data_IF_701791049914
#
_entry.id   IF_701791049914
#
_cell.length_a   1.000
_cell.length_b   1.000
_cell.length_c   1.000
_cell.angle_alpha   90.00
_cell.angle_beta   90.00
_cell.angle_gamma   90.00
#
_symmetry.space_group_name_H-M   'P 1'
#
loop_
_entity.id
_entity.type
_entity.pdbx_description
1 polymer ?
#
# COMPACT_ATOMS: atom_id res chain seq x y z
N UNK A 1 38.06 5.14 -9.59
CA UNK A 1 37.75 6.09 -10.72
C UNK A 1 36.43 6.24 -10.75
N UNK A 2 35.43 5.88 -11.24
CA UNK A 2 33.87 6.00 -11.15
C UNK A 2 33.26 6.69 -10.16
N UNK A 3 33.63 5.70 -8.83
CA UNK A 3 32.71 6.59 -7.38
C UNK A 3 33.50 8.22 -7.20
N UNK A 4 34.96 8.48 -7.40
CA UNK A 4 35.56 9.51 -7.20
C UNK A 4 34.67 10.79 -8.32
N UNK A 5 34.67 10.49 -9.47
CA UNK A 5 33.87 11.23 -10.31
C UNK A 5 32.82 11.65 -10.47
N UNK A 6 31.85 10.12 -9.48
CA UNK A 6 30.28 10.73 -9.91
C UNK A 6 30.33 11.34 -8.33
N UNK A 7 30.80 11.54 -7.30
CA UNK A 7 31.02 11.86 -6.07
C UNK A 7 31.25 13.47 -6.59
N UNK A 8 32.14 14.12 -7.06
CA UNK A 8 32.76 15.12 -7.98
C UNK A 8 31.23 15.41 -8.73
N UNK A 9 30.83 15.02 -10.01
CA UNK A 9 29.56 15.56 -10.59
C UNK A 9 28.43 15.91 -9.84
N UNK A 10 28.28 14.68 -9.31
CA UNK A 10 26.93 15.09 -8.10
C UNK A 10 27.45 16.03 -6.51
N UNK A 11 28.34 16.40 -6.11
CA UNK A 11 28.76 17.43 -5.19
C UNK A 11 28.59 18.81 -6.42
N UNK A 12 29.34 18.74 -7.88
CA UNK A 12 29.15 20.10 -8.69
C UNK A 12 27.66 20.58 -8.84
N UNK A 13 26.89 19.72 -9.06
CA UNK A 13 24.97 19.56 -8.99
C UNK A 13 24.90 20.23 -7.62
N UNK A 14 24.83 19.68 -6.84
CA UNK A 14 24.93 20.21 -5.20
C UNK A 14 25.03 21.68 -5.28
N UNK A 15 26.20 22.48 -5.65
CA UNK A 15 26.37 23.30 -5.52
C UNK A 15 26.23 24.30 -6.50
N UNK A 16 25.72 24.01 -7.77
CA UNK A 16 25.18 24.94 -8.65
C UNK A 16 23.66 24.72 -8.22
N UNK A 17 22.83 23.89 -7.14
CA UNK A 17 21.61 23.99 -6.95
C UNK A 17 21.35 25.02 -5.81
N UNK A 18 22.37 25.15 -4.75
CA UNK A 18 22.65 25.57 -3.52
C UNK A 18 22.00 27.64 -3.43
N UNK A 19 21.81 27.93 -4.92
CA UNK A 19 21.29 29.46 -5.11
C UNK A 19 19.68 29.55 -5.12
N UNK A 20 19.35 28.11 -5.70
CA UNK A 20 17.92 28.01 -6.13
C UNK A 20 17.09 27.40 -4.69
N UNK A 21 17.82 27.18 -3.54
CA UNK A 21 17.28 26.55 -2.61
C UNK A 21 16.22 27.89 -1.95
N UNK A 22 16.55 29.21 -1.52
CA UNK A 22 15.85 30.17 -1.34
C UNK A 22 14.22 30.06 -2.32
N UNK A 23 14.56 29.86 -3.27
CA UNK A 23 13.11 29.93 -4.25
C UNK A 23 12.07 28.91 -3.86
N UNK A 24 12.45 27.57 -3.85
CA UNK A 24 12.15 26.54 -3.54
C UNK A 24 11.78 26.46 -2.12
N UNK A 25 12.27 26.91 -0.94
CA UNK A 25 11.90 26.79 0.26
C UNK A 25 10.51 27.36 0.75
N UNK A 26 10.33 28.53 0.21
CA UNK A 26 8.79 29.53 0.22
C UNK A 26 7.73 28.44 -0.16
N UNK A 27 7.81 28.06 -0.79
CA UNK A 27 6.46 26.78 -1.37
C UNK A 27 6.49 25.71 0.16
N UNK A 28 5.28 25.74 0.82
CA UNK A 28 4.81 25.59 1.91
C UNK A 28 5.48 23.50 2.33
N UNK A 29 5.50 22.90 1.09
CA UNK A 29 5.76 21.26 0.75
C UNK A 29 7.15 21.38 0.72
N UNK A 30 8.32 21.96 0.65
CA UNK A 30 9.63 21.96 1.23
C UNK A 30 10.39 22.86 1.42
N UNK A 31 9.63 23.31 2.56
CA UNK A 31 10.33 24.47 3.59
C UNK A 31 11.09 23.56 4.69
N UNK A 32 10.56 22.35 4.95
CA UNK A 32 11.92 21.70 5.90
C UNK A 32 12.26 20.50 5.27
N UNK A 33 12.18 20.01 3.73
CA UNK A 33 12.67 18.96 3.65
C UNK A 33 13.84 19.17 2.91
N UNK A 34 13.79 20.24 1.75
CA UNK A 34 15.13 20.70 1.52
C UNK A 34 16.23 20.95 2.27
N UNK A 35 16.03 22.22 3.10
CA UNK A 35 17.30 22.47 4.43
C UNK A 35 17.83 20.98 4.53
N UNK A 36 16.56 20.29 5.55
CA UNK A 36 17.45 18.93 5.89
C UNK A 36 18.23 18.08 4.83
N UNK A 37 18.17 17.98 3.40
CA UNK A 37 18.24 17.33 2.34
C UNK A 37 20.08 17.90 2.32
N UNK A 38 19.68 19.34 1.60
CA UNK A 38 21.36 19.61 0.89
C UNK A 38 21.76 20.61 1.89
N UNK A 39 21.35 21.16 2.86
CA UNK A 39 22.48 21.80 4.27
C UNK A 39 22.67 21.24 5.48
N UNK A 40 21.86 19.46 5.92
CA UNK A 40 21.58 19.07 6.97
C UNK A 40 20.87 19.60 7.52
N UNK A 41 20.35 20.37 7.80
CA UNK A 41 19.74 21.56 8.70
C UNK A 41 18.52 20.64 9.31
N UNK A 42 18.74 20.99 10.88
CA UNK A 42 17.74 20.03 11.57
C UNK A 42 17.89 18.31 11.42
N UNK A 43 18.93 18.01 10.41
CA UNK A 43 18.83 16.59 9.96
C UNK A 43 20.07 16.09 10.58
N UNK A 44 20.03 15.40 12.23
CA UNK A 44 21.48 15.02 12.60
C UNK A 44 21.70 13.59 11.53
N UNK A 45 22.31 13.00 11.47
CA UNK A 45 23.07 11.59 11.31
C UNK A 45 21.75 10.32 12.21
N UNK A 46 21.34 9.35 11.26
CA UNK A 46 21.04 8.29 12.13
C UNK A 46 21.92 7.85 13.26
N UNK A 47 21.48 6.92 14.41
CA UNK A 47 22.48 6.26 15.43
C UNK A 47 23.13 5.49 14.86
N UNK A 48 23.81 4.40 15.17
CA UNK A 48 24.31 3.53 14.19
C UNK A 48 23.77 2.52 14.65
N UNK A 49 24.13 1.41 14.13
CA UNK A 49 23.94 -0.34 13.98
C UNK A 49 22.54 -0.48 14.44
N UNK A 50 22.04 0.25 13.33
CA UNK A 50 20.55 0.08 13.58
C UNK A 50 20.29 -1.11 11.94
N UNK A 51 18.90 -0.96 11.89
CA UNK A 51 18.37 -1.58 10.23
C UNK A 51 17.53 -0.44 9.92
N UNK A 52 18.50 0.37 8.58
CA UNK A 52 18.37 1.60 8.07
C UNK A 52 17.40 0.94 6.76
N UNK A 53 16.13 1.61 6.97
CA UNK A 53 14.45 1.35 5.75
C UNK A 53 14.90 2.86 4.81
N UNK A 54 14.79 2.97 3.78
CA UNK A 54 14.41 3.67 2.52
C UNK A 54 13.62 3.89 2.04
N UNK A 55 12.95 4.91 2.32
CA UNK A 55 11.03 4.77 1.29
C UNK A 55 11.58 6.39 1.21
N UNK A 56 10.85 6.83 -0.18
CA UNK A 56 10.13 7.94 -0.60
C UNK A 56 8.93 8.63 -0.27
N UNK A 57 7.94 8.01 0.09
CA UNK A 57 6.32 8.05 -0.30
C UNK A 57 6.15 7.78 0.80
N UNK A 58 4.65 8.71 1.32
CA UNK A 58 3.55 8.04 2.40
C UNK A 58 3.27 6.84 2.13
N UNK A 59 2.68 6.58 0.75
CA UNK A 59 2.59 4.82 0.30
C UNK A 59 3.08 3.77 0.63
N UNK A 60 4.97 4.17 0.09
CA UNK A 60 6.01 2.83 0.34
C UNK A 60 6.23 2.78 2.16
N UNK A 61 6.04 4.49 3.09
CA UNK A 61 6.34 4.41 4.33
C UNK A 61 4.83 3.28 5.15
N UNK A 62 3.84 3.07 4.77
CA UNK A 62 2.94 2.51 5.06
C UNK A 62 2.64 0.89 4.47
N UNK A 63 3.38 0.68 3.20
CA UNK A 63 3.55 -0.78 2.69
C UNK A 63 4.41 -0.93 3.15
N UNK A 64 5.76 -0.91 3.95
CA UNK A 64 7.06 -1.54 4.87
C UNK A 64 6.50 -1.38 6.42
N UNK A 65 5.52 -0.97 6.70
CA UNK A 65 4.83 -1.15 8.04
C UNK A 65 4.91 -2.24 8.78
N UNK A 66 4.20 -3.02 7.93
CA UNK A 66 4.16 -4.66 8.68
C UNK A 66 5.02 -4.91 8.31
N UNK A 67 6.68 -4.66 8.17
CA UNK A 67 7.88 -5.49 8.06
C UNK A 67 8.29 -4.69 9.10
N UNK A 68 7.99 -3.51 9.20
CA UNK A 68 8.90 -2.92 10.59
C UNK A 68 8.33 -3.32 12.03
N UNK A 69 7.32 -3.58 11.96
CA UNK A 69 6.49 -4.32 13.41
C UNK A 69 7.06 -5.67 13.39
N UNK A 70 7.76 -6.51 12.80
CA UNK A 70 8.72 -7.42 13.05
C UNK A 70 9.50 -7.27 13.71
N UNK A 71 9.99 -6.15 13.94
CA UNK A 71 11.21 -5.99 15.20
C UNK A 71 11.25 -4.56 15.86
N UNK A 72 12.40 -4.59 16.82
CA UNK A 72 12.46 -3.92 18.19
C UNK A 72 12.41 -2.28 17.44
N UNK A 73 11.78 -1.72 17.78
CA UNK A 73 11.61 -0.17 17.31
C UNK A 73 13.15 0.56 17.68
N UNK A 74 13.79 0.21 18.71
CA UNK A 74 15.16 0.86 18.80
C UNK A 74 15.95 0.00 17.93
N UNK A 75 16.06 -0.82 17.07
CA UNK A 75 17.00 -1.43 16.15
C UNK A 75 16.64 -0.16 14.60
N UNK A 76 15.12 0.43 14.27
CA UNK A 76 14.66 0.79 13.10
C UNK A 76 15.07 2.26 13.36
N UNK A 77 15.52 2.36 11.71
CA UNK A 77 16.27 3.74 11.32
C UNK A 77 15.47 4.42 9.97
N UNK A 78 14.71 4.67 9.78
CA UNK A 78 14.14 5.48 8.33
C UNK A 78 14.84 6.61 7.94
N UNK A 79 14.65 6.89 7.07
CA UNK A 79 14.51 7.75 6.07
C UNK A 79 13.80 8.17 4.66
N UNK A 80 13.49 9.06 4.30
CA UNK A 80 12.53 9.82 3.62
C UNK A 80 12.83 10.81 2.35
N UNK A 81 12.38 11.00 1.36
CA UNK A 81 13.03 11.95 0.40
C UNK A 81 11.83 12.54 0.49
N UNK A 82 10.33 12.74 1.20
CA UNK A 82 9.17 13.32 0.90
C UNK A 82 8.58 13.98 2.50
N UNK A 83 7.94 15.28 2.45
CA UNK A 83 7.64 15.43 4.06
C UNK A 83 5.98 14.70 4.15
N UNK A 84 5.51 14.19 3.89
CA UNK A 84 4.46 12.85 4.03
C UNK A 84 4.78 11.87 4.28
N UNK A 85 5.78 11.41 3.56
CA UNK A 85 6.58 10.10 3.91
C UNK A 85 7.19 10.41 5.27
N UNK A 86 7.68 11.55 5.25
CA UNK A 86 8.53 12.06 6.84
C UNK A 86 7.52 12.08 7.81
N UNK A 87 6.23 12.55 7.54
CA UNK A 87 5.58 12.11 8.88
C UNK A 87 5.11 10.93 9.18
N UNK A 88 4.47 10.35 8.50
CA UNK A 88 4.47 8.98 8.33
C UNK A 88 5.34 7.85 8.50
N UNK A 89 6.59 8.03 8.49
CA UNK A 89 8.26 7.70 9.72
C UNK A 89 7.65 7.68 11.06
N UNK A 90 7.68 8.99 10.59
CA UNK A 90 7.61 9.45 12.11
C UNK A 90 6.79 9.14 13.60
N UNK A 91 5.68 8.61 12.60
CA UNK A 91 4.41 7.66 13.49
C UNK A 91 5.03 6.55 14.35
N UNK A 92 5.60 6.21 13.57
CA UNK A 92 6.22 4.42 13.83
C UNK A 92 7.79 4.99 14.86
N UNK A 93 8.90 5.61 14.43
CA UNK A 93 9.80 5.76 14.74
C UNK A 93 10.52 7.11 15.44
N UNK A 94 10.19 7.85 15.78
CA UNK A 94 9.66 9.17 15.87
C UNK A 94 11.31 10.02 15.96
N UNK A 95 12.24 9.26 17.14
CA UNK A 95 13.48 9.37 17.19
C UNK A 95 14.57 9.01 16.35
N UNK A 96 13.88 8.37 15.33
CA UNK A 96 14.90 7.73 14.22
C UNK A 96 14.39 7.82 13.20
N UNK A 97 13.30 9.12 12.63
CA UNK A 97 13.31 9.51 11.14
C UNK A 97 13.81 10.55 10.89
N UNK A 98 14.25 10.40 10.07
CA UNK A 98 15.05 11.64 8.62
C UNK A 98 14.73 11.80 7.48
N UNK A 99 15.25 13.27 7.25
CA UNK A 99 15.39 13.20 5.49
C UNK A 99 16.37 12.68 4.85
N UNK A 100 16.59 11.74 3.65
CA UNK A 100 17.97 11.57 3.26
C UNK A 100 18.14 12.52 2.45
N UNK A 101 19.35 12.92 3.09
CA UNK A 101 20.46 13.86 2.01
C UNK A 101 20.66 13.56 0.87
N UNK A 102 21.10 15.02 -0.12
CA UNK A 102 21.17 14.55 -1.12
C UNK A 102 22.89 13.87 -1.15
N UNK A 103 22.82 13.16 -2.16
CA UNK A 103 23.88 11.96 -2.48
C UNK A 103 25.71 12.41 -1.87
N UNK A 104 26.17 13.38 -2.40
CA UNK A 104 27.46 13.62 -1.86
C UNK A 104 27.40 13.90 -0.36
N UNK A 105 26.52 14.32 0.47
CA UNK A 105 26.42 14.44 1.56
C UNK A 105 26.52 13.34 2.38
N UNK A 106 26.14 11.98 1.79
CA UNK A 106 25.69 10.32 2.37
C UNK A 106 27.10 10.36 2.99
N UNK A 107 28.65 10.29 2.10
CA UNK A 107 29.69 10.65 3.25
C UNK A 107 30.15 11.02 4.20
N UNK A 108 29.47 12.51 4.90
CA UNK A 108 29.50 12.85 5.95
C UNK A 108 28.58 12.09 7.12
N UNK A 109 27.26 12.04 6.37
CA UNK A 109 25.78 11.92 7.52
C UNK A 109 25.76 10.62 7.61
N UNK A 110 26.20 9.36 6.68
CA UNK A 110 25.76 8.13 7.40
C UNK A 110 26.67 7.65 8.44
N UNK A 111 26.15 7.08 9.11
CA UNK A 111 26.93 6.03 10.07
C UNK A 111 26.91 5.07 9.85
N UNK A 112 27.71 3.75 10.28
CA UNK A 112 27.98 2.52 10.00
C UNK A 112 26.29 1.69 11.13
N UNK A 113 25.52 1.10 9.88
CA UNK A 113 24.41 0.16 10.12
C UNK A 113 24.62 -1.29 9.44
N UNK A 114 23.78 -1.86 10.54
CA UNK A 114 23.78 -3.72 10.09
C UNK A 114 23.49 -3.80 8.83
N UNK A 115 22.19 -3.32 8.21
CA UNK A 115 21.60 -2.98 7.21
C UNK A 115 20.97 -1.91 6.49
N UNK A 116 21.29 -1.63 5.28
CA UNK A 116 19.91 -0.35 4.13
C UNK A 116 19.35 -1.50 3.58
N UNK A 117 18.23 -1.09 3.69
CA UNK A 117 16.87 -1.69 3.02
C UNK A 117 16.08 -0.33 2.20
N UNK A 118 16.75 -0.72 0.93
CA UNK A 118 15.67 0.23 0.25
C UNK A 118 14.16 0.28 -0.51
N UNK A 119 13.36 1.02 -0.67
CA UNK A 119 12.32 0.58 -1.37
C UNK A 119 11.77 0.91 -2.73
N UNK A 120 11.33 -0.17 -3.67
CA UNK A 120 11.00 -0.27 -5.26
C UNK A 120 12.02 0.68 -5.81
N UNK A 121 11.97 1.34 -6.28
CA UNK A 121 12.92 2.14 -7.33
C UNK A 121 14.27 3.12 -6.86
N UNK A 122 14.58 3.35 -5.76
CA UNK A 122 15.19 4.86 -4.90
C UNK A 122 16.63 3.92 -5.51
N UNK A 123 17.21 3.89 -6.63
CA UNK A 123 18.49 3.31 -7.21
C UNK A 123 19.28 4.87 -7.18
N UNK A 124 20.05 5.21 -5.55
CA UNK A 124 20.94 6.10 -5.46
C UNK A 124 22.17 5.68 -5.44
N UNK A 125 23.28 5.82 -6.18
CA UNK A 125 24.40 5.15 -5.85
C UNK A 125 25.29 5.82 -4.60
N UNK A 126 25.51 6.82 -4.54
CA UNK A 126 26.11 6.71 -3.25
C UNK A 126 25.20 6.49 -1.89
N UNK A 127 23.85 6.34 -1.81
CA UNK A 127 23.02 5.83 -0.98
C UNK A 127 23.52 4.03 -0.78
N UNK A 128 23.88 3.04 -1.39
CA UNK A 128 24.07 1.81 -1.20
C UNK A 128 25.52 2.15 -1.36
N UNK A 129 26.63 2.46 -2.28
CA UNK A 129 27.71 2.83 -1.73
C UNK A 129 28.55 3.20 -0.55
N UNK A 130 27.91 4.23 0.15
CA UNK A 130 28.47 4.64 1.19
C UNK A 130 28.26 3.17 2.61
N UNK A 131 26.63 3.33 2.33
CA UNK A 131 26.12 2.34 3.76
C UNK A 131 26.91 0.86 3.43
N UNK A 132 27.28 0.21 2.11
CA UNK A 132 27.90 -0.92 1.82
C UNK A 132 29.45 -1.09 2.27
N UNK A 133 30.16 0.13 1.82
CA UNK A 133 31.51 0.66 2.37
C UNK A 133 32.00 0.78 4.29
N UNK A 134 30.89 1.62 4.72
CA UNK A 134 30.92 1.54 6.31
C UNK A 134 29.90 0.24 6.72
N UNK A 135 29.86 -1.41 6.19
CA UNK A 135 29.82 -2.27 6.35
C UNK A 135 27.90 -3.10 7.19
N UNK A 136 27.65 -2.00 5.76
CA UNK A 136 25.78 -2.38 6.25
C UNK A 136 25.46 -3.73 4.68
N UNK A 137 24.68 -4.44 5.13
CA UNK A 137 24.26 -5.52 4.09
C UNK A 137 22.87 -4.56 3.51
N UNK A 138 23.15 -4.71 1.94
CA UNK A 138 22.01 -3.83 0.96
C UNK A 138 21.05 -4.82 0.58
N UNK A 139 20.12 -4.46 1.16
CA UNK A 139 18.66 -4.97 0.28
C UNK A 139 17.51 -3.69 -0.42
N UNK A 140 17.16 -4.34 -1.76
CA UNK A 140 16.63 -3.47 -2.31
C UNK A 140 14.98 -4.48 -2.58
N UNK A 141 14.19 -4.28 -2.02
CA UNK A 141 12.75 -4.74 -1.58
C UNK A 141 11.73 -4.20 -2.45
N UNK A 142 10.26 -4.71 -2.90
CA UNK A 142 9.71 -4.30 -3.39
C UNK A 142 9.69 -3.94 -4.82
N UNK A 143 10.81 -4.33 -5.58
CA UNK A 143 11.26 -4.11 -6.10
C UNK A 143 10.79 -4.09 -8.02
N UNK A 144 10.67 -2.94 -9.03
CA UNK A 144 9.81 -3.36 -9.96
C UNK A 144 10.12 -2.12 -10.65
N UNK A 145 10.57 -2.47 -12.16
CA UNK A 145 10.56 -1.76 -13.61
C UNK A 145 9.36 -1.41 -14.06
N UNK A 146 8.55 -0.19 -14.45
CA UNK A 146 7.83 -0.07 -15.05
C UNK A 146 7.71 -0.10 -16.52
N UNK A 147 6.56 -0.70 -17.58
CA UNK A 147 6.61 -0.52 -18.88
C UNK A 147 7.44 0.87 -19.38
N UNK A 148 6.67 1.77 -19.23
CA UNK A 148 7.15 3.38 -19.13
C UNK A 148 8.23 3.46 -18.95
N UNK A 149 8.72 3.62 -17.59
CA UNK A 149 10.53 3.60 -17.76
C UNK A 149 11.56 2.74 -18.16
N UNK A 150 10.86 1.58 -18.52
CA UNK A 150 12.19 0.18 -18.48
C UNK A 150 13.00 1.06 -19.74
N UNK A 151 12.02 1.30 -20.70
CA UNK A 151 13.35 2.05 -21.98
C UNK A 151 14.47 2.76 -20.96
N UNK A 152 14.14 3.65 -20.51
CA UNK A 152 15.27 5.10 -20.03
C UNK A 152 16.29 4.37 -18.96
N UNK A 153 15.63 3.41 -18.13
CA UNK A 153 16.64 1.98 -17.74
C UNK A 153 17.63 1.67 -18.23
N UNK A 154 17.22 0.92 -19.82
CA UNK A 154 18.01 0.26 -20.45
C UNK A 154 19.05 1.46 -21.26
N UNK A 155 18.68 2.41 -21.40
CA UNK A 155 19.83 3.46 -22.00
C UNK A 155 20.70 4.11 -21.00
N UNK A 156 20.46 4.02 -19.61
CA UNK A 156 21.24 3.92 -18.59
C UNK A 156 22.05 2.90 -17.80
N UNK A 157 21.92 1.40 -18.68
CA UNK A 157 22.30 -0.07 -17.96
C UNK A 157 23.82 0.32 -17.55
N UNK A 158 24.49 1.30 -18.14
CA UNK A 158 25.52 1.25 -17.46
C UNK A 158 26.16 1.28 -16.19
N UNK A 159 24.61 2.66 -15.69
CA UNK A 159 25.07 3.39 -14.64
C UNK A 159 24.48 2.13 -13.56
N UNK A 160 23.31 1.82 -13.41
CA UNK A 160 22.50 0.42 -12.86
C UNK A 160 23.12 -0.55 -12.84
N UNK A 161 23.94 -1.14 -13.51
CA UNK A 161 25.13 -1.92 -13.32
C UNK A 161 26.25 -2.23 -11.94
N UNK A 162 26.49 -0.62 -11.72
CA UNK A 162 27.45 0.07 -10.81
C UNK A 162 26.45 0.02 -9.57
N UNK A 163 25.21 0.25 -10.01
CA UNK A 163 24.09 0.42 -8.37
C UNK A 163 23.84 -0.73 -8.04
N UNK A 164 23.42 -2.11 -9.02
CA UNK A 164 23.63 -3.77 -8.45
C UNK A 164 24.58 -4.26 -8.01
N UNK A 165 25.88 -3.70 -8.50
CA UNK A 165 27.27 -3.98 -7.60
C UNK A 165 27.18 -3.93 -6.41
N UNK A 166 26.52 -2.81 -5.80
CA UNK A 166 26.63 -2.66 -4.27
C UNK A 166 24.91 -3.19 -3.55
N UNK A 167 24.27 -3.65 -4.24
CA UNK A 167 23.30 -4.24 -3.36
C UNK A 167 23.37 -6.06 -3.31
N UNK A 168 23.82 -6.12 -2.46
CA UNK A 168 23.63 -7.72 -1.59
C UNK A 168 22.20 -9.02 -2.61
N UNK A 169 21.01 -8.43 -2.01
CA UNK A 169 19.75 -9.06 -2.59
C UNK A 169 19.28 -7.87 -2.63
N UNK A 170 18.08 -8.27 -3.57
CA UNK A 170 17.24 -8.19 -4.18
C UNK A 170 15.77 -8.71 -4.51
N UNK A 171 14.43 -7.96 -3.53
CA UNK A 171 12.94 -8.66 -3.60
C UNK A 171 12.37 -7.80 -4.96
N UNK A 172 11.96 -8.85 -5.82
CA UNK A 172 11.59 -8.63 -7.34
C UNK A 172 9.60 -8.62 -7.10
N UNK A 173 9.18 -7.77 -6.97
CA UNK A 173 7.58 -7.98 -7.31
C UNK A 173 7.48 -9.10 -8.43
N UNK A 174 7.81 -9.37 -9.03
CA UNK A 174 6.94 -9.94 -10.30
C UNK A 174 8.32 -10.45 -10.96
N UNK A 175 7.71 -11.59 -12.08
CA UNK A 175 9.13 -12.56 -12.94
C UNK A 175 9.26 -11.41 -13.63
N UNK A 176 8.91 -11.26 -14.17
CA UNK A 176 9.41 -9.90 -15.45
C UNK A 176 9.73 -8.47 -14.30
N UNK A 177 9.53 -8.50 -13.69
CA UNK A 177 10.43 -7.17 -12.79
C UNK A 177 12.03 -8.03 -12.34
N UNK A 178 12.00 -9.11 -11.95
CA UNK A 178 13.15 -9.81 -12.44
C UNK A 178 14.07 -10.05 -12.99
N UNK A 179 13.44 -10.49 -14.40
CA UNK A 179 14.37 -10.39 -15.77
C UNK A 179 14.66 -8.72 -15.90
N UNK A 180 13.80 -7.55 -16.01
CA UNK A 180 14.15 -6.48 -15.99
C UNK A 180 15.62 -6.22 -15.01
N UNK A 181 15.51 -6.70 -13.69
CA UNK A 181 16.64 -6.38 -12.92
C UNK A 181 17.83 -6.83 -13.09
N UNK A 182 17.78 -8.56 -13.35
CA UNK A 182 18.82 -8.99 -14.08
C UNK A 182 19.72 -8.44 -15.05
N UNK A 183 18.61 -7.72 -16.44
CA UNK A 183 19.45 -7.36 -17.63
C UNK A 183 19.92 -6.12 -16.64
N UNK A 184 19.40 -5.30 -15.66
CA UNK A 184 20.42 -4.42 -15.12
C UNK A 184 21.66 -4.32 -14.35
N UNK A 185 21.78 -5.78 -14.28
CA UNK A 185 23.01 -6.27 -13.42
C UNK A 185 22.74 -6.71 -12.02
N UNK A 186 21.66 -6.80 -11.75
CA UNK A 186 21.13 -6.99 -10.40
C UNK A 186 21.18 -8.76 -10.21
N UNK A 187 21.88 -9.15 -8.82
CA UNK A 187 22.40 -10.22 -8.70
C UNK A 187 21.19 -11.02 -7.51
N UNK A 188 21.23 -11.99 -6.95
CA UNK A 188 20.61 -12.29 -5.92
C UNK A 188 19.66 -12.23 -6.33
N UNK A 189 18.93 -12.69 -7.08
CA UNK A 189 17.38 -11.51 -7.34
C UNK A 189 16.32 -12.90 -6.95
N UNK A 190 15.70 -12.07 -5.82
CA UNK A 190 14.27 -13.40 -5.30
C UNK A 190 13.04 -12.64 -6.02
N UNK A 191 12.12 -13.42 -6.68
CA UNK A 191 10.05 -13.00 -6.50
C UNK A 191 9.85 -13.39 -4.68
N UNK A 192 8.81 -12.23 -4.34
CA UNK A 192 8.16 -12.30 -3.39
C UNK A 192 6.59 -11.43 -3.25
N UNK A 193 6.23 -10.83 -4.49
CA UNK A 193 5.40 -10.30 -4.23
C UNK A 193 5.45 -8.77 -4.23
N UNK A 194 4.01 -7.63 -4.39
CA UNK A 194 4.22 -6.81 -3.75
C UNK A 194 3.73 -6.50 -2.18
N UNK A 195 5.05 -5.82 -1.43
CA UNK A 195 4.35 -6.16 0.16
C UNK A 195 3.44 -4.92 0.44
N UNK A 196 2.55 -4.26 -0.50
CA UNK A 196 1.14 -3.95 -0.30
C UNK A 196 0.14 -4.61 -0.05
N UNK A 197 0.69 -6.38 -0.17
CA UNK A 197 0.00 -7.24 -0.01
C UNK A 197 0.03 -7.99 1.39
N UNK A 198 1.28 -7.25 1.64
CA UNK A 198 1.67 -8.04 2.92
C UNK A 198 0.96 -7.17 4.24
N UNK A 199 0.07 -8.04 5.11
CA UNK A 199 -0.18 -7.07 6.61
C UNK A 199 -1.93 -6.84 6.24
N UNK A 200 -2.32 -7.77 4.93
CA UNK A 200 -3.72 -7.55 5.18
C UNK A 200 -4.36 -8.13 6.12
N UNK A 201 -5.18 -7.27 7.19
CA UNK A 201 -5.99 -8.01 8.49
C UNK A 201 -6.55 -9.10 8.00
N UNK A 202 -6.48 -9.92 9.39
CA UNK A 202 -7.62 -10.90 9.28
C UNK A 202 -8.48 -10.67 9.89
N UNK A 203 -9.63 -11.22 10.27
CA UNK A 203 -11.02 -11.59 11.15
C UNK A 203 -10.44 -12.10 12.49
N UNK A 204 -11.17 -10.71 13.30
CA UNK A 204 -10.63 -10.96 14.57
C UNK A 204 -11.70 -11.96 15.50
N UNK A 205 -12.84 -11.91 14.83
CA UNK A 205 -14.51 -12.88 14.91
C UNK A 205 -15.34 -13.01 13.78
N UNK A 206 -15.38 -14.15 13.88
CA UNK A 206 -16.67 -14.82 12.79
C UNK A 206 -18.12 -14.15 13.50
N UNK A 207 -18.79 -12.89 12.06
CA UNK A 207 -19.70 -12.43 12.58
C UNK A 207 -20.88 -14.05 12.28
N UNK A 208 -22.22 -13.53 13.08
CA UNK A 208 -23.54 -14.35 12.70
C UNK A 208 -24.07 -14.09 11.70
N UNK A 209 -23.67 -14.64 10.48
CA UNK A 209 -24.75 -15.13 9.27
C UNK A 209 -25.82 -16.19 9.36
N UNK A 210 -26.96 -15.83 9.48
CA UNK A 210 -27.70 -16.73 8.84
C UNK A 210 -27.66 -18.00 8.00
N UNK A 211 -28.08 -19.35 8.44
CA UNK A 211 -28.41 -20.56 7.84
C UNK A 211 -28.52 -20.17 6.40
N UNK A 212 -28.24 -20.63 5.05
CA UNK A 212 -28.36 -20.26 3.76
C UNK A 212 -28.48 -19.09 3.47
N UNK A 213 -28.22 -17.97 4.27
CA UNK A 213 -28.49 -16.50 3.74
C UNK A 213 -26.87 -16.34 2.65
N UNK A 214 -27.82 -15.44 1.34
CA UNK A 214 -26.59 -15.42 0.41
C UNK A 214 -26.24 -13.86 1.07
N UNK A 215 -25.23 -13.23 1.49
CA UNK A 215 -24.89 -11.97 2.26
C UNK A 215 -24.20 -11.16 0.98
N UNK A 216 -24.63 -9.86 0.76
CA UNK A 216 -23.52 -9.09 0.03
C UNK A 216 -22.83 -7.36 1.14
N UNK A 217 -21.93 -7.53 1.06
CA UNK A 217 -21.53 -6.23 1.34
C UNK A 217 -21.19 -5.11 0.51
N UNK A 218 -21.57 -4.34 1.00
CA UNK A 218 -21.76 -2.79 0.31
C UNK A 218 -20.49 -2.11 1.37
N UNK A 219 -19.06 -2.48 0.69
CA UNK A 219 -17.92 -2.20 1.52
C UNK A 219 -17.55 -0.59 1.38
N UNK A 220 -16.77 0.20 2.25
CA UNK A 220 -16.53 0.99 2.97
C UNK A 220 -16.95 2.28 1.55
N UNK A 221 -18.58 2.37 1.54
CA UNK A 221 -19.04 3.22 0.40
C UNK A 221 -18.83 4.80 0.93
N UNK A 222 -19.32 5.53 -0.17
CA UNK A 222 -19.00 7.11 -0.18
C UNK A 222 -20.39 7.47 -0.73
N UNK A 223 -20.76 8.56 -0.36
CA UNK A 223 -21.89 9.51 -0.84
C UNK A 223 -22.28 9.52 -2.52
N UNK A 224 -23.55 8.65 -2.89
CA UNK A 224 -23.53 8.88 -4.31
C UNK A 224 -23.68 7.46 -4.58
N UNK A 225 -23.43 6.19 -3.74
CA UNK A 225 -22.83 4.82 -4.22
C UNK A 225 -24.04 4.20 -3.38
N UNK A 226 -24.61 4.59 -2.41
CA UNK A 226 -25.45 3.04 -1.88
C UNK A 226 -26.63 3.22 -2.51
N UNK A 227 -27.35 4.20 -3.06
CA UNK A 227 -28.34 4.20 -3.74
C UNK A 227 -28.15 3.09 -4.77
N UNK A 228 -27.18 3.13 -5.67
CA UNK A 228 -26.92 2.06 -6.79
C UNK A 228 -26.78 0.73 -6.16
N UNK A 229 -26.30 0.41 -4.81
CA UNK A 229 -25.64 -0.64 -4.27
C UNK A 229 -27.16 -1.25 -3.31
N UNK A 230 -28.19 -0.46 -3.28
CA UNK A 230 -29.67 -0.91 -2.59
C UNK A 230 -30.52 -1.28 -4.10
N UNK A 231 -30.28 -0.73 -5.19
CA UNK A 231 -31.54 -1.29 -6.40
C UNK A 231 -31.03 -2.32 -6.90
N UNK A 232 -29.21 -2.33 -6.66
CA UNK A 232 -28.44 -4.22 -7.17
C UNK A 232 -28.91 -5.00 -6.35
N UNK A 233 -29.21 -5.09 -5.30
CA UNK A 233 -29.55 -5.71 -4.32
C UNK A 233 -31.12 -6.22 -4.19
N UNK A 234 -31.51 -5.09 -4.94
CA UNK A 234 -33.15 -5.09 -5.14
C UNK A 234 -33.46 -6.33 -6.08
N UNK A 235 -32.76 -6.39 -7.02
CA UNK A 235 -32.38 -7.43 -8.10
C UNK A 235 -32.28 -8.43 -7.88
N UNK A 236 -31.34 -8.52 -7.08
CA UNK A 236 -30.37 -9.68 -6.20
C UNK A 236 -31.89 -10.26 -5.59
N UNK A 237 -31.98 -10.26 -5.18
CA UNK A 237 -33.25 -10.06 -3.89
C UNK A 237 -34.99 -10.88 -4.42
N UNK A 238 -34.98 -10.38 -5.48
CA UNK A 238 -35.86 -10.80 -6.76
C UNK A 238 -35.68 -11.92 -7.16
N UNK A 239 -34.69 -12.64 -7.07
CA UNK A 239 -34.35 -14.15 -7.77
C UNK A 239 -33.62 -15.09 -6.37
N UNK A 240 -33.20 -14.44 -5.26
CA UNK A 240 -32.77 -14.71 -4.26
C UNK A 240 -33.26 -14.41 -2.50
N UNK A 241 -34.16 -14.74 -2.22
CA UNK A 241 -35.23 -14.37 -1.16
C UNK A 241 -34.31 -13.87 -0.10
N UNK A 242 -33.45 -15.36 0.16
CA UNK A 242 -32.42 -15.30 1.17
C UNK A 242 -31.48 -14.42 1.12
N UNK A 243 -31.05 -13.65 0.36
CA UNK A 243 -29.92 -12.52 0.49
C UNK A 243 -30.37 -11.41 1.33
N UNK A 244 -29.34 -11.15 2.10
CA UNK A 244 -29.03 -10.15 2.54
C UNK A 244 -28.00 -9.29 2.82
N UNK A 245 -28.25 -7.86 2.71
CA UNK A 245 -27.27 -6.67 2.91
C UNK A 245 -26.73 -6.39 4.20
N UNK A 246 -25.69 -6.46 4.10
CA UNK A 246 -24.67 -5.83 4.82
C UNK A 246 -23.97 -4.35 4.32
N UNK A 247 -24.30 -2.90 4.68
CA UNK A 247 -23.99 -1.79 4.40
C UNK A 247 -22.75 -1.44 5.10
N UNK A 248 -21.38 -0.73 4.70
CA UNK A 248 -20.29 -0.22 5.52
C UNK A 248 -19.92 0.94 4.97
N UNK A 249 -20.56 2.12 5.74
CA UNK A 249 -19.69 3.38 5.41
C UNK A 249 -18.61 3.64 5.46
N UNK A 250 -17.97 4.57 4.63
CA UNK A 250 -16.43 4.21 5.14
C UNK A 250 -15.90 5.16 6.12
N UNK A 251 -17.09 6.33 6.33
CA UNK A 251 -16.81 7.32 7.35
C UNK A 251 -18.01 7.23 8.44
N UNK A 252 -17.58 6.73 9.99
CA UNK A 252 -18.85 7.32 11.16
C UNK A 252 -19.85 8.56 11.16
N UNK A 253 -19.19 9.50 10.29
CA UNK A 253 -20.19 10.68 10.49
C UNK A 253 -21.66 10.48 9.66
N UNK A 254 -21.56 9.58 8.47
CA UNK A 254 -22.64 9.15 7.57
C UNK A 254 -23.46 8.12 8.18
N UNK A 255 -22.98 7.44 9.27
CA UNK A 255 -23.78 6.16 9.58
C UNK A 255 -25.44 6.77 9.94
N UNK A 256 -25.55 7.61 10.48
CA UNK A 256 -26.94 8.02 10.79
C UNK A 256 -28.12 8.69 9.31
N UNK A 257 -26.84 9.26 8.13
CA UNK A 257 -28.05 9.34 6.99
C UNK A 257 -27.78 7.82 5.97
N UNK A 258 -27.09 7.19 6.24
CA UNK A 258 -27.42 5.93 5.21
C UNK A 258 -28.47 5.09 6.03
N UNK A 259 -28.30 5.23 7.67
CA UNK A 259 -29.25 4.20 8.60
C UNK A 259 -30.46 4.91 7.86
N UNK A 260 -30.89 5.90 7.61
CA UNK A 260 -31.87 6.82 7.07
C UNK A 260 -32.06 6.05 5.95
N UNK A 261 -31.39 6.15 5.18
CA UNK A 261 -31.74 5.89 3.21
C UNK A 261 -31.99 4.81 3.32
N UNK A 262 -31.22 3.47 4.30
CA UNK A 262 -31.70 1.91 4.23
C UNK A 262 -33.34 1.84 5.08
N UNK A 263 -33.33 2.32 5.99
CA UNK A 263 -34.63 2.39 6.68
C UNK A 263 -35.49 2.60 5.36
N UNK A 264 -35.50 3.94 4.82
CA UNK A 264 -36.37 4.35 3.74
C UNK A 264 -36.88 3.17 2.72
N UNK A 265 -35.71 3.11 2.21
CA UNK A 265 -35.34 2.21 1.66
C UNK A 265 -36.08 0.20 1.76
N UNK A 266 -35.96 -0.02 2.74
CA UNK A 266 -36.44 -1.34 3.60
C UNK A 266 -38.15 -0.90 3.44
N UNK A 267 -38.52 0.08 4.17
CA UNK A 267 -39.91 0.17 4.27
C UNK A 267 -40.83 -0.06 3.02
N UNK A 268 -40.30 1.08 1.89
CA UNK A 268 -40.84 0.91 0.43
C UNK A 268 -40.85 -0.64 -0.23
N UNK A 269 -39.78 -1.54 0.56
CA UNK A 269 -39.74 -2.85 -0.35
C UNK A 269 -40.86 -4.02 0.80
N UNK A 270 -40.92 -3.47 2.00
CA UNK A 270 -41.49 -4.13 2.80
C UNK A 270 -40.44 -5.04 3.39
N UNK A 271 -39.21 -4.88 3.79
CA UNK A 271 -38.11 -5.44 4.20
C UNK A 271 -37.82 -5.14 5.66
N UNK A 272 -36.84 -6.14 6.23
CA UNK A 272 -36.11 -5.48 7.69
C UNK A 272 -34.70 -4.94 7.60
N UNK A 273 -35.15 -3.69 8.86
CA UNK A 273 -34.17 -2.92 8.73
C UNK A 273 -33.32 -3.31 10.40
N UNK A 274 -32.05 -3.47 10.27
CA UNK A 274 -31.15 -3.38 11.61
C UNK A 274 -29.94 -2.29 11.75
N UNK A 275 -29.71 -1.79 12.71
CA UNK A 275 -28.09 -1.21 12.87
C UNK A 275 -27.23 -2.40 13.54
N UNK A 276 -26.29 -2.91 13.00
CA UNK A 276 -25.44 -4.20 14.13
C UNK A 276 -24.86 -3.52 15.01
N UNK A 277 -24.64 -1.89 16.16
CA UNK A 277 -24.53 -1.69 17.50
C UNK A 277 -25.67 -2.26 18.33
N UNK A 278 -26.93 -2.09 17.79
CA UNK A 278 -27.97 -2.36 18.28
C UNK A 278 -28.07 -4.16 18.78
N UNK A 279 -28.02 -5.14 17.49
CA UNK A 279 -28.27 -6.20 17.71
C UNK A 279 -27.30 -7.09 17.60
N UNK A 280 -25.89 -6.84 17.06
CA UNK A 280 -24.96 -7.60 16.51
C UNK A 280 -25.79 -8.76 15.98
N UNK A 281 -26.62 -8.64 15.08
CA UNK A 281 -27.22 -9.73 13.93
C UNK A 281 -27.32 -9.07 12.62
N UNK A 282 -27.06 -10.45 11.85
CA UNK A 282 -27.34 -10.35 10.35
C UNK A 282 -28.39 -11.14 10.00
N UNK A 283 -29.65 -11.01 10.72
CA UNK A 283 -30.74 -11.55 10.21
C UNK A 283 -31.58 -10.68 9.84
N UNK A 284 -31.73 -9.31 9.49
CA UNK A 284 -32.31 -8.28 8.84
C UNK A 284 -32.06 -8.38 7.51
N UNK A 285 -33.17 -7.97 6.61
CA UNK A 285 -32.72 -7.95 5.00
C UNK A 285 -31.92 -7.05 4.68
N UNK A 286 -32.09 -5.71 5.51
CA UNK A 286 -30.73 -4.98 5.26
C UNK A 286 -29.97 -4.28 6.54
N UNK A 287 -28.96 -4.55 6.99
CA UNK A 287 -28.00 -4.17 8.14
C UNK A 287 -27.46 -3.20 7.97
N UNK A 288 -27.02 -1.98 8.63
CA UNK A 288 -26.24 -1.38 8.53
C UNK A 288 -24.86 -1.30 9.56
N UNK A 289 -23.77 -1.52 9.20
CA UNK A 289 -22.46 -2.02 9.66
C UNK A 289 -22.05 -0.61 10.39
N UNK A 290 -22.60 -0.09 11.67
CA UNK A 290 -22.25 1.28 12.26
C UNK A 290 -21.05 1.25 13.37
N UNK A 291 -20.27 -0.17 13.16
CA UNK A 291 -19.08 -0.04 14.18
C UNK A 291 -18.10 -0.06 13.43
N UNK A 292 -16.91 0.38 13.86
CA UNK A 292 -15.34 0.45 13.12
C UNK A 292 -14.60 -0.50 13.48
N UNK A 293 -13.96 -1.23 12.45
CA UNK A 293 -13.29 -2.09 12.80
C UNK A 293 -13.68 -3.54 12.48
N UNK A 294 -14.92 -3.36 11.64
CA UNK A 294 -15.24 -4.73 11.78
C UNK A 294 -15.77 -5.23 10.10
N UNK A 295 -15.32 -4.47 9.32
CA UNK A 295 -15.06 -4.61 7.65
C UNK A 295 -14.19 -6.04 7.19
N UNK A 296 -13.24 -6.34 7.69
CA UNK A 296 -12.92 -7.21 7.88
C UNK A 296 -13.54 -9.00 7.83
N UNK A 297 -14.08 -8.37 9.31
CA UNK A 297 -15.18 -9.55 10.05
C UNK A 297 -16.21 -9.84 8.77
N UNK A 298 -17.12 -8.48 8.60
CA UNK A 298 -17.65 -8.70 7.30
C UNK A 298 -17.64 -9.49 6.19
N UNK A 299 -16.49 -9.23 5.62
CA UNK A 299 -15.49 -9.62 4.14
C UNK A 299 -15.87 -11.21 4.65
N UNK A 300 -15.02 -11.98 5.83
CA UNK A 300 -15.00 -13.25 5.77
C UNK A 300 -16.30 -13.94 5.77
N UNK A 301 -17.24 -13.67 5.73
CA UNK A 301 -18.91 -14.27 6.14
C UNK A 301 -19.63 -13.48 4.49
N UNK A 302 -19.08 -12.99 3.99
CA UNK A 302 -19.42 -12.44 2.21
C UNK A 302 -19.56 -13.33 1.57
N UNK A 303 -20.80 -13.18 0.37
CA UNK A 303 -20.66 -14.25 -0.49
C UNK A 303 -20.65 -13.06 -1.98
N UNK A 304 -20.99 -11.93 -2.25
CA UNK A 304 -20.58 -10.91 -2.70
C UNK A 304 -20.00 -9.80 -2.22
N UNK A 305 -19.03 -9.08 -2.51
CA UNK A 305 -18.60 -7.64 -2.06
C UNK A 305 -18.81 -6.46 -3.55
N UNK A 306 -19.69 -5.28 -3.19
CA UNK A 306 -19.09 -4.04 -3.86
C UNK A 306 -18.72 -3.04 -3.21
N UNK A 307 -17.37 -2.88 -3.77
CA UNK A 307 -16.78 -1.98 -2.98
C UNK A 307 -16.21 -0.65 -3.21
N UNK A 308 -17.31 0.29 -2.78
CA UNK A 308 -16.97 1.66 -2.31
C UNK A 308 -15.83 2.13 -2.62
N UNK A 309 -16.04 3.84 -2.84
CA UNK A 309 -14.84 4.77 -3.40
C UNK A 309 -14.39 4.43 -4.75
N UNK A 310 -15.11 3.68 -5.71
CA UNK A 310 -14.50 4.15 -6.96
C UNK A 310 -15.26 4.07 -7.93
N UNK A 311 -16.48 4.22 -7.74
CA UNK A 311 -17.69 4.53 -8.10
C UNK A 311 -17.99 6.08 -8.51
N UNK A 312 -17.09 6.44 -7.57
CA UNK A 312 -17.63 7.96 -7.17
C UNK A 312 -16.30 8.68 -7.16
N UNK A 313 -15.37 9.31 -7.58
CA UNK A 313 -13.82 9.81 -8.07
C UNK A 313 -13.11 10.12 -7.00
N UNK A 314 -13.14 9.03 -6.04
CA UNK A 314 -12.49 9.07 -4.22
C UNK A 314 -11.07 8.40 -4.74
N UNK A 315 -10.80 7.59 -5.45
CA UNK A 315 -9.66 6.92 -5.33
C UNK A 315 -9.48 5.63 -5.25
N UNK A 316 -10.94 4.87 -4.97
CA UNK A 316 -10.75 3.43 -4.38
C UNK A 316 -10.28 3.18 -2.89
N UNK A 317 -10.90 1.81 -2.81
CA UNK A 317 -10.32 0.88 -1.62
C UNK A 317 -9.56 -0.09 -1.92
N UNK A 318 -8.65 -0.79 -0.54
CA UNK A 318 -8.16 -1.47 -0.74
C UNK A 318 -8.91 -2.92 -1.08
N UNK A 319 -8.58 -3.40 -2.47
CA UNK A 319 -9.31 -4.48 -2.59
C UNK A 319 -8.99 -5.98 -2.17
N UNK A 320 -7.59 -6.08 -1.55
CA UNK A 320 -6.65 -7.45 -1.44
C UNK A 320 -7.47 -7.82 0.15
N UNK A 321 -8.08 -6.79 1.01
CA UNK A 321 -9.06 -6.96 2.06
C UNK A 321 -9.97 -8.06 1.85
N UNK A 322 -10.59 -7.57 1.16
CA UNK A 322 -12.00 -8.94 0.51
C UNK A 322 -11.09 -9.98 -0.41
N UNK A 323 -10.60 -9.65 -1.24
CA UNK A 323 -9.93 -10.74 -2.17
C UNK A 323 -9.49 -11.92 -1.59
N UNK A 324 -8.80 -12.06 -0.28
CA UNK A 324 -8.23 -12.73 0.53
C UNK A 324 -9.36 -13.89 1.22
N UNK A 325 -10.40 -13.79 1.24
CA UNK A 325 -11.54 -14.70 1.09
C UNK A 325 -12.35 -15.36 -0.30
N UNK A 326 -12.01 -14.72 -1.08
CA UNK A 326 -11.77 -15.64 -2.25
C UNK A 326 -13.24 -15.60 -3.08
N UNK A 327 -14.17 -14.61 -2.78
CA UNK A 327 -15.36 -14.06 -2.99
C UNK A 327 -15.73 -13.52 -4.20
N UNK A 328 -16.24 -13.12 -5.78
CA UNK A 328 -16.71 -12.27 -6.27
C UNK A 328 -16.56 -10.43 -5.42
N UNK A 329 -16.19 -9.46 -6.30
CA UNK A 329 -15.75 -8.26 -5.62
C UNK A 329 -16.11 -7.75 -7.25
N UNK A 330 -17.41 -6.54 -7.03
CA UNK A 330 -17.63 -5.34 -7.66
C UNK A 330 -16.74 -4.00 -7.15
N UNK A 331 -16.39 -3.07 -8.30
CA UNK A 331 -16.07 -1.81 -7.92
C UNK A 331 -15.77 -1.14 -9.20
N UNK A 332 -15.82 0.45 -8.77
CA UNK A 332 -16.09 1.20 -10.21
C UNK A 332 -14.81 1.44 -10.74
N UNK A 333 -14.54 2.73 -11.64
CA UNK A 333 -13.44 2.98 -12.53
C UNK A 333 -12.44 3.79 -11.92
N UNK A 334 -12.86 4.64 -10.84
CA UNK A 334 -12.04 5.43 -10.06
C UNK A 334 -11.47 5.34 -9.49
N UNK A 335 -10.28 4.23 -9.36
CA UNK A 335 -9.79 3.21 -8.55
C UNK A 335 -8.08 3.98 -8.72
N UNK A 336 -8.06 5.13 -9.23
CA UNK A 336 -6.79 5.50 -9.33
C UNK A 336 -5.68 5.41 -8.48
N UNK A 337 -5.50 4.92 -6.79
CA UNK A 337 -5.30 5.29 -6.03
C UNK A 337 -4.98 3.55 -5.98
N UNK A 338 -5.05 2.64 -6.15
CA UNK A 338 -5.24 1.07 -5.82
C UNK A 338 -5.00 0.36 -7.46
N UNK A 339 -4.85 1.14 -8.28
CA UNK A 339 -4.08 0.69 -9.68
C UNK A 339 -3.55 -0.80 -9.99
N UNK A 340 -2.22 -0.74 -8.32
CA UNK A 340 -1.34 -1.72 -8.23
C UNK A 340 -2.02 -3.00 -7.88
N UNK A 341 -3.06 -2.85 -6.60
CA UNK A 341 -3.64 -3.43 -6.10
C UNK A 341 -4.85 -4.21 -7.15
N UNK A 342 -5.84 -3.51 -7.58
CA UNK A 342 -6.44 -4.16 -8.77
C UNK A 342 -5.78 -4.76 -9.54
N UNK A 343 -4.65 -4.82 -10.11
CA UNK A 343 -3.62 -5.69 -10.98
C UNK A 343 -3.22 -6.76 -10.67
N UNK A 344 -3.36 -7.31 -9.31
CA UNK A 344 -2.69 -8.44 -8.26
C UNK A 344 -3.89 -8.93 -7.75
N UNK A 345 -5.06 -8.63 -8.29
CA UNK A 345 -6.61 -9.73 -8.07
C UNK A 345 -7.13 -9.68 -9.80
N UNK A 346 -7.33 -11.12 -9.64
CA UNK A 346 -7.63 -11.99 -10.86
C UNK A 346 -9.53 -12.19 -10.45
N UNK A 347 -10.07 -11.63 -11.70
CA UNK A 347 -11.70 -12.30 -11.30
C UNK A 347 -12.36 -10.53 -10.33
N UNK A 348 -11.39 -9.81 -10.15
CA UNK A 348 -11.83 -8.33 -9.65
C UNK A 348 -12.91 -7.62 -11.02
N UNK A 349 -14.20 -7.07 -10.60
CA UNK A 349 -14.77 -7.12 -11.76
C UNK A 349 -15.00 -5.35 -11.59
N UNK A 350 -14.27 -4.81 -12.57
CA UNK A 350 -14.74 -3.01 -12.49
C UNK A 350 -15.97 -2.89 -13.91
N UNK A 351 -16.87 -1.75 -13.16
CA UNK A 351 -18.28 -1.43 -13.73
C UNK A 351 -18.44 -0.20 -13.50
N UNK A 352 -19.37 0.31 -14.57
CA UNK A 352 -19.74 1.61 -14.51
C UNK A 352 -20.93 1.52 -13.01
N UNK A 353 -21.07 2.65 -12.50
CA UNK A 353 -22.30 2.93 -11.54
C UNK A 353 -23.68 2.34 -11.79
N UNK A 354 -23.71 2.83 -13.02
CA UNK A 354 -25.13 2.84 -13.76
C UNK A 354 -25.18 1.11 -13.96
N UNK A 355 -24.28 0.63 -14.62
CA UNK A 355 -24.57 -0.85 -14.83
C UNK A 355 -24.25 -1.84 -13.32
N UNK A 356 -24.07 -1.05 -12.35
CA UNK A 356 -23.78 -2.14 -10.74
C UNK A 356 -25.35 -3.04 -10.37
N UNK A 357 -25.83 -2.18 -10.85
CA UNK A 357 -27.22 -3.27 -10.45
C UNK A 357 -27.89 -4.18 -11.24
N UNK A 358 -27.38 -4.48 -12.55
CA UNK A 358 -27.60 -5.55 -13.26
C UNK A 358 -26.01 -6.42 -12.92
N UNK A 359 -25.03 -6.01 -12.60
CA UNK A 359 -24.08 -7.19 -12.38
C UNK A 359 -24.07 -7.32 -11.35
N UNK A 360 -24.99 -6.81 -10.32
CA UNK A 360 -25.52 -7.36 -8.99
C UNK A 360 -26.42 -8.60 -8.93
N UNK A 361 -27.64 -8.47 -10.20
CA UNK A 361 -28.27 -9.35 -10.52
C UNK A 361 -28.43 -11.01 -10.66
N UNK A 362 -27.45 -11.17 -11.04
CA UNK A 362 -26.64 -12.55 -11.56
C UNK A 362 -25.48 -12.63 -10.85
N UNK A 363 -24.83 -13.00 -9.82
CA UNK A 363 -23.92 -13.29 -9.13
C UNK A 363 -23.20 -14.16 -9.41
N UNK A 364 -23.93 -15.61 -9.91
CA UNK A 364 -23.43 -16.77 -10.52
C UNK A 364 -22.44 -16.20 -11.52
N UNK A 365 -22.44 -15.65 -12.72
CA UNK A 365 -22.09 -14.73 -13.60
C UNK A 365 -20.55 -14.19 -13.40
N UNK A 366 -20.36 -13.83 -11.99
CA UNK A 366 -19.01 -13.47 -11.78
C UNK A 366 -17.97 -14.29 -11.01
N UNK A 367 -16.64 -13.64 -11.63
CA UNK A 367 -15.81 -14.78 -11.21
C UNK A 367 -14.90 -14.95 -9.83
N UNK A 368 -14.91 -15.93 -8.72
CA UNK A 368 -14.47 -15.48 -7.62
C UNK A 368 -13.15 -14.68 -7.85
N UNK A 369 -12.64 -13.96 -6.70
CA UNK A 369 -11.22 -13.47 -7.06
C UNK A 369 -10.37 -14.32 -6.35
N UNK A 370 -8.74 -14.15 -6.50
CA UNK A 370 -7.69 -14.70 -6.45
C UNK A 370 -6.65 -13.67 -6.35
N UNK A 371 -6.18 -13.15 -5.41
CA UNK A 371 -4.44 -13.12 -5.09
C UNK A 371 -3.35 -13.53 -5.94
N UNK A 372 -3.03 -12.72 -6.77
CA UNK A 372 -1.59 -12.89 -7.25
C UNK A 372 -0.54 -12.52 -6.01
N UNK A 373 -0.34 -13.34 -5.16
CA UNK A 373 0.47 -13.76 -4.05
C UNK A 373 1.46 -14.70 -4.10
N UNK A 374 2.50 -15.05 -4.18
CA UNK A 374 3.55 -16.48 -3.70
C UNK A 374 3.72 -16.55 -2.48
N UNK A 375 2.81 -16.49 -1.57
CA UNK A 375 3.21 -17.05 -0.02
C UNK A 375 3.27 -15.24 0.54
N UNK A 376 3.84 -15.51 1.70
CA UNK A 376 4.10 -14.18 2.37
C UNK A 376 5.25 -13.47 1.62
N UNK A 377 5.00 -12.14 1.27
CA UNK A 377 5.88 -11.74 0.90
C UNK A 377 7.26 -10.74 1.60
N UNK A 378 6.63 -11.44 3.26
CA UNK A 378 8.07 -10.41 4.32
C UNK A 378 8.94 -11.29 4.69
N UNK A 379 8.58 -12.97 5.03
CA UNK A 379 8.75 -13.78 5.19
C UNK A 379 10.42 -14.16 4.60
N UNK A 380 10.72 -14.15 3.57
CA UNK A 380 12.43 -14.31 2.89
C UNK A 380 13.04 -12.75 3.35
N UNK A 381 12.54 -11.42 3.35
CA UNK A 381 12.77 -10.44 3.83
C UNK A 381 13.46 -10.50 5.77
N UNK A 382 11.96 -10.81 6.05
CA UNK A 382 12.39 -11.32 7.49
C UNK A 382 13.67 -12.40 7.62
N UNK A 383 13.43 -13.31 7.41
CA UNK A 383 14.71 -14.23 7.61
C UNK A 383 16.40 -13.18 7.40
N UNK A 384 16.25 -12.75 6.17
CA UNK A 384 17.95 -11.81 6.08
C UNK A 384 17.99 -11.09 6.80
N UNK A 385 17.04 -10.68 7.18
CA UNK A 385 17.13 -9.24 8.48
C UNK A 385 18.01 -9.70 9.69
N UNK A 386 17.33 -10.91 10.15
CA UNK A 386 17.49 -11.69 11.28
C UNK A 386 18.94 -12.20 11.19
N UNK A 387 19.46 -12.84 9.99
CA UNK A 387 21.30 -13.52 9.91
C UNK A 387 21.46 -12.12 9.86
N UNK A 388 21.19 -10.96 9.81
CA UNK A 388 22.38 -9.99 9.46
C UNK A 388 22.14 -9.55 11.64
N UNK A 389 21.44 -9.39 11.92
CA UNK A 389 21.29 -9.13 13.28
C UNK A 389 21.73 -10.17 14.22
N UNK A 390 22.60 -11.45 13.85
CA UNK A 390 22.94 -12.43 14.41
C UNK A 390 24.65 -12.19 14.11
N UNK A 391 24.49 -12.06 12.87
CA UNK A 391 26.17 -11.51 12.74
C UNK A 391 26.68 -10.28 13.15
#
# INVERSE_FOLDING_TARGET
>A
MFTALYTLLTGLLWLAALPLLPLAVFRRKYRRSLPARFLLWRNPPLKPDGLWFHVCSFGEARAIRPLLERFDPELLRLSTTTRTGYEACRERVPEQSRYLPFEPLLWFWTRPQKALVVMEAELWYLLFHVAKARGARTLLINARISERSWPSYRRFAWLYRRIFARIDRVYAQTERDRERLEVLGARNVRVTGNLKFAGIPRPTRRLPKPDGAYLVCGASTHEGEEGAILEGFRLLKSHRPEAKMLMVPRHPERFDRVARLMEGYAKLQGWSFSRFSESESLEADLVLMDRMGELVNGYAVSDLVVLGGAFEPVGGHNAAEAAQFGMPILTGPHGFNQREIFAGIEGLKIVEKEELPGAMEYPALLEPTKLRIPGDPLAPIVEELQRVLQD
#
